data_IF_784142794719
#
_entry.id   IF_784142794719
#
_cell.length_a   1.000
_cell.length_b   1.000
_cell.length_c   1.000
_cell.angle_alpha   90.00
_cell.angle_beta   90.00
_cell.angle_gamma   90.00
#
_symmetry.space_group_name_H-M   'P 1'
#
loop_
_entity.id
_entity.type
_entity.pdbx_description
1 polymer ?
#
# COMPACT_ATOMS: atom_id res chain seq x y z
N UNK A 1 17.84 3.12 5.07
CA UNK A 1 19.10 3.07 4.81
C UNK A 1 19.55 2.68 3.77
N UNK A 2 20.86 3.19 3.75
CA UNK A 2 21.57 3.26 2.03
C UNK A 2 21.98 2.33 1.36
N UNK A 3 21.44 2.26 0.57
CA UNK A 3 21.49 0.66 -0.28
C UNK A 3 22.37 1.02 -1.82
N UNK A 4 23.11 1.53 -2.20
CA UNK A 4 23.74 1.86 -3.23
C UNK A 4 24.16 0.81 -4.07
N UNK A 5 25.28 0.03 -3.32
CA UNK A 5 25.92 -1.34 -4.11
C UNK A 5 24.81 -2.25 -3.80
N UNK A 6 25.66 -3.51 -5.10
CA UNK A 6 24.94 -4.93 -4.94
C UNK A 6 25.81 -5.58 -3.51
N UNK A 7 26.82 -5.42 -2.99
CA UNK A 7 27.54 -5.80 -2.38
C UNK A 7 27.00 -5.06 -1.00
N UNK A 8 26.27 -3.94 -0.65
CA UNK A 8 26.05 -3.33 0.37
C UNK A 8 24.59 -3.79 0.28
N UNK A 9 23.75 -4.32 -0.79
CA UNK A 9 22.45 -5.09 -0.25
C UNK A 9 22.58 -6.92 -0.28
N UNK A 10 23.91 -7.06 -0.61
CA UNK A 10 23.97 -8.21 0.07
C UNK A 10 24.39 -7.94 1.14
N UNK A 11 25.11 -7.54 2.00
CA UNK A 11 25.76 -7.31 3.37
C UNK A 11 24.35 -6.95 4.31
N UNK A 12 23.36 -5.93 3.68
CA UNK A 12 22.20 -5.72 4.08
C UNK A 12 21.10 -7.04 4.52
N UNK A 13 20.74 -8.10 3.48
CA UNK A 13 19.71 -8.91 3.39
C UNK A 13 20.90 -9.92 4.32
N UNK A 14 22.28 -10.24 4.29
CA UNK A 14 22.72 -10.81 5.21
C UNK A 14 22.51 -10.75 6.81
N UNK A 15 22.55 -9.11 7.15
CA UNK A 15 22.46 -8.41 8.60
C UNK A 15 20.60 -8.39 9.20
N UNK A 16 20.50 -8.26 7.90
CA UNK A 16 18.59 -8.23 8.85
C UNK A 16 17.72 -8.89 7.68
N UNK A 17 16.81 -9.29 8.31
CA UNK A 17 14.97 -10.00 7.64
C UNK A 17 14.67 -8.66 6.67
N UNK A 18 15.09 -8.81 5.79
CA UNK A 18 14.26 -8.07 5.16
C UNK A 18 12.96 -8.34 4.18
N UNK A 19 11.95 -7.52 4.46
CA UNK A 19 10.22 -8.01 3.76
C UNK A 19 10.25 -6.88 2.58
N UNK A 20 9.73 -6.82 0.99
CA UNK A 20 9.01 -5.90 0.89
C UNK A 20 7.65 -5.84 1.24
N UNK A 21 7.16 -4.70 1.85
CA UNK A 21 5.94 -4.01 2.38
C UNK A 21 5.16 -3.33 1.39
N UNK A 22 5.80 -2.85 0.66
CA UNK A 22 4.78 -1.75 -0.52
C UNK A 22 5.62 -2.37 -1.83
N UNK A 23 4.79 -2.00 -3.32
CA UNK A 23 5.01 -1.23 -4.50
C UNK A 23 4.15 -0.77 -4.85
N UNK A 24 4.62 0.44 -5.52
CA UNK A 24 4.07 2.10 -5.55
C UNK A 24 4.38 2.29 -7.23
N UNK A 25 3.29 2.99 -7.29
CA UNK A 25 3.06 3.92 -9.02
C UNK A 25 3.45 5.56 -8.32
N UNK A 26 4.23 5.81 -8.51
CA UNK A 26 4.38 6.87 -8.71
C UNK A 26 3.97 8.06 -9.59
N UNK A 27 3.36 8.80 -8.77
CA UNK A 27 2.31 9.82 -9.02
C UNK A 27 3.40 11.39 -9.88
N UNK A 28 2.86 11.95 -11.38
CA UNK A 28 2.94 12.99 -11.87
C UNK A 28 2.90 14.45 -10.11
N UNK A 29 3.64 14.92 -10.31
CA UNK A 29 3.94 16.12 -9.28
C UNK A 29 4.75 15.58 -7.77
N UNK A 30 4.84 14.02 -7.92
CA UNK A 30 5.65 13.32 -6.71
C UNK A 30 7.54 13.20 -7.20
N UNK A 31 8.29 13.82 -6.16
CA UNK A 31 10.25 13.66 -6.44
C UNK A 31 10.37 12.84 -5.44
N UNK A 32 10.72 11.51 -5.45
CA UNK A 32 11.64 10.25 -4.78
C UNK A 32 12.56 10.11 -4.74
N UNK A 33 13.68 10.15 -3.27
CA UNK A 33 14.76 10.03 -3.81
C UNK A 33 14.60 8.41 -3.07
N UNK A 34 15.64 7.41 -3.92
CA UNK A 34 16.07 6.27 -3.59
C UNK A 34 17.08 6.07 -2.89
N UNK A 35 16.85 4.80 -1.51
CA UNK A 35 17.93 4.82 -0.44
C UNK A 35 19.46 4.13 -1.48
N UNK A 36 19.15 3.98 -2.92
CA UNK A 36 20.33 3.63 -3.88
C UNK A 36 20.78 4.74 -4.60
N UNK A 37 20.46 5.90 -4.15
CA UNK A 37 21.02 7.78 -4.46
C UNK A 37 20.39 7.93 -5.75
N UNK A 38 19.69 7.18 -6.51
CA UNK A 38 19.03 7.61 -7.66
C UNK A 38 17.89 8.59 -7.68
N UNK A 39 16.95 9.08 -8.59
CA UNK A 39 15.80 9.70 -8.03
C UNK A 39 14.61 8.64 -8.83
N UNK A 40 13.77 8.61 -8.24
CA UNK A 40 12.57 7.48 -8.92
C UNK A 40 11.79 8.07 -9.84
N UNK A 41 11.86 7.43 -11.20
CA UNK A 41 11.04 8.11 -12.03
C UNK A 41 9.60 7.59 -12.50
N UNK A 42 9.65 6.16 -12.07
CA UNK A 42 7.93 5.20 -12.26
C UNK A 42 7.65 4.81 -11.15
N UNK A 43 7.94 3.81 -10.68
CA UNK A 43 7.71 2.44 -9.60
C UNK A 43 8.47 2.33 -8.06
N UNK A 44 8.36 2.58 -7.04
CA UNK A 44 8.91 1.70 -6.10
C UNK A 44 9.08 0.81 -5.22
N UNK A 45 9.78 -0.07 -4.83
CA UNK A 45 9.40 -0.77 -3.35
C UNK A 45 9.55 0.13 -2.13
N UNK A 46 8.95 -0.46 -0.96
CA UNK A 46 9.00 -0.24 0.32
C UNK A 46 9.55 -1.41 0.85
N UNK A 47 10.78 -1.83 1.68
CA UNK A 47 11.12 -2.70 2.30
C UNK A 47 11.15 -2.76 4.05
N UNK A 48 10.91 -3.48 4.47
CA UNK A 48 11.00 -3.08 6.43
C UNK A 48 12.34 -4.39 6.49
N UNK A 49 13.42 -3.53 7.14
CA UNK A 49 14.43 -4.45 7.64
C UNK A 49 14.58 -4.67 8.62
N UNK A 50 14.70 -5.97 9.50
CA UNK A 50 14.39 -5.86 10.60
C UNK A 50 16.09 -6.50 11.50
N UNK A 51 17.40 -5.92 11.80
CA UNK A 51 18.33 -6.09 12.34
C UNK A 51 18.27 -7.61 12.82
N UNK A 52 19.11 -9.18 12.46
CA UNK A 52 18.63 -10.31 12.65
C UNK A 52 19.18 -10.61 14.36
N UNK A 53 20.35 -9.01 15.02
CA UNK A 53 20.35 -9.71 16.76
C UNK A 53 19.69 -8.27 17.30
N UNK A 54 20.04 -7.08 16.90
CA UNK A 54 19.16 -6.07 17.78
C UNK A 54 17.81 -5.75 17.62
N UNK A 55 17.55 -6.54 16.59
CA UNK A 55 15.82 -6.48 16.30
C UNK A 55 15.71 -4.60 15.91
N UNK A 56 16.86 -3.96 15.86
CA UNK A 56 16.01 -2.49 15.06
C UNK A 56 15.53 -2.34 13.83
N UNK A 57 14.86 -1.84 13.39
CA UNK A 57 13.94 -1.59 12.52
C UNK A 57 14.57 -0.60 11.63
N UNK A 58 14.50 -0.84 10.29
CA UNK A 58 15.15 0.29 9.03
C UNK A 58 14.22 0.02 8.06
N UNK A 59 14.02 0.98 7.37
CA UNK A 59 13.14 1.30 6.04
C UNK A 59 14.56 1.22 5.01
N UNK A 60 14.18 0.66 3.78
CA UNK A 60 14.30 0.90 2.38
C UNK A 60 13.76 1.68 1.22
N UNK A 61 13.71 2.65 0.53
CA UNK A 61 12.83 2.90 -0.32
C UNK A 61 13.50 3.03 -1.53
N UNK A 62 13.36 2.02 -2.64
CA UNK A 62 14.18 2.21 -3.78
C UNK A 62 13.32 2.06 -4.68
N UNK A 63 13.72 2.79 -5.72
CA UNK A 63 13.40 2.36 -7.53
C UNK A 63 13.66 0.93 -7.98
N UNK A 64 12.99 0.68 -9.20
CA UNK A 64 13.34 -1.05 -9.43
C UNK A 64 14.35 -1.52 -9.80
N UNK A 65 15.63 -0.57 -10.17
CA UNK A 65 17.03 -1.67 -10.00
C UNK A 65 17.40 -2.08 -9.20
N UNK A 66 17.72 -1.46 -8.16
CA UNK A 66 18.02 -1.93 -6.67
C UNK A 66 16.80 -2.78 -6.06
N UNK A 67 15.48 -2.73 -6.29
CA UNK A 67 14.14 -3.34 -6.29
C UNK A 67 14.85 -5.22 -6.48
N UNK A 68 14.60 -5.05 -7.75
CA UNK A 68 14.95 -6.64 -8.26
C UNK A 68 16.27 -7.03 -7.62
N UNK A 69 16.94 -6.67 -7.11
CA UNK A 69 18.35 -6.98 -6.54
C UNK A 69 17.48 -7.98 -5.20
N UNK A 70 17.07 -6.70 -4.29
CA UNK A 70 16.93 -7.05 -3.33
C UNK A 70 15.66 -8.39 -3.39
N UNK A 71 14.36 -7.94 -4.07
CA UNK A 71 13.48 -9.26 -4.68
C UNK A 71 14.74 -10.81 -5.05
N UNK A 72 15.94 -10.52 -5.80
CA UNK A 72 16.56 -12.06 -6.19
C UNK A 72 17.05 -12.27 -5.06
N UNK A 73 17.74 -11.34 -4.41
CA UNK A 73 18.50 -12.26 -2.95
C UNK A 73 17.52 -12.67 -1.78
N UNK A 74 16.41 -12.29 -1.81
CA UNK A 74 15.61 -12.67 -1.29
C UNK A 74 14.36 -13.97 -1.56
N UNK A 75 14.91 -14.35 -2.99
CA UNK A 75 14.09 -14.96 -3.80
C UNK A 75 12.32 -15.01 -3.60
N UNK A 76 11.93 -13.59 -3.59
CA UNK A 76 10.66 -12.76 -3.47
C UNK A 76 10.15 -13.24 -5.08
N UNK A 77 9.04 -13.22 -5.23
CA UNK A 77 8.61 -12.74 -6.72
C UNK A 77 7.87 -11.54 -6.53
N UNK A 78 8.01 -10.76 -5.66
CA UNK A 78 7.54 -9.07 -5.47
C UNK A 78 6.06 -9.01 -5.31
N UNK A 79 5.82 -8.03 -5.02
CA UNK A 79 4.05 -7.54 -4.44
C UNK A 79 3.93 -7.37 -5.87
N UNK A 80 2.09 -7.19 -5.80
CA UNK A 80 1.59 -6.78 -6.79
C UNK A 80 1.84 -5.17 -6.70
N UNK A 81 2.22 -4.12 -7.84
CA UNK A 81 2.05 -2.60 -7.93
C UNK A 81 0.60 -2.34 -7.78
N UNK A 82 0.96 -1.23 -6.85
CA UNK A 82 -0.61 -0.43 -6.24
C UNK A 82 0.01 0.70 -7.52
N UNK A 83 -1.22 0.68 -8.75
CA UNK A 83 -1.02 1.53 -9.46
C UNK A 83 -2.63 2.36 -9.66
N UNK A 84 -2.28 3.63 -8.86
CA UNK A 84 -3.76 4.23 -9.24
C UNK A 84 -4.20 4.72 -10.09
N UNK A 85 -3.34 4.55 -11.92
CA UNK A 85 -3.63 5.40 -12.82
C UNK A 85 -3.94 4.21 -13.98
N UNK A 86 -4.73 5.42 -14.85
CA UNK A 86 -4.82 4.50 -16.11
C UNK A 86 -3.58 4.38 -16.80
N UNK A 87 -3.52 3.41 -17.90
CA UNK A 87 -2.71 2.79 -18.51
C UNK A 87 -2.65 3.28 -20.14
N UNK A 88 -2.00 4.15 -20.13
CA UNK A 88 -2.27 5.00 -21.24
C UNK A 88 -1.16 3.94 -22.09
N UNK A 89 -1.76 3.27 -23.65
CA UNK A 89 -0.80 2.35 -24.15
C UNK A 89 0.23 1.76 -24.25
N UNK A 90 -0.18 0.39 -23.22
CA UNK A 90 0.32 -1.00 -24.37
C UNK A 90 -0.40 -1.55 -24.00
N UNK A 91 -1.08 -1.72 -25.33
CA UNK A 91 -1.11 -2.98 -25.93
C UNK A 91 -0.58 -4.25 -25.46
N UNK A 92 -0.32 -4.49 -24.27
CA UNK A 92 -0.29 -6.18 -23.71
C UNK A 92 -1.75 -6.70 -23.00
N UNK A 93 -1.66 -7.75 -24.35
CA UNK A 93 -2.87 -8.39 -23.87
C UNK A 93 -2.42 -9.10 -22.64
N UNK A 94 -3.39 -9.03 -22.00
CA UNK A 94 -3.03 -9.96 -20.65
C UNK A 94 -3.30 -11.69 -21.31
N UNK A 95 -1.94 -12.08 -21.49
CA UNK A 95 -2.14 -13.29 -22.09
C UNK A 95 -2.78 -14.48 -20.95
N UNK A 96 -3.93 -14.71 -21.39
CA UNK A 96 -4.39 -16.04 -20.55
C UNK A 96 -3.49 -17.09 -20.73
N UNK A 97 -2.85 -17.20 -20.16
CA UNK A 97 -2.00 -18.38 -19.60
C UNK A 97 -2.76 -19.28 -19.38
N UNK A 98 -3.61 -20.21 -20.50
CA UNK A 98 -4.42 -21.48 -20.56
C UNK A 98 -3.66 -22.62 -19.59
N UNK A 99 -3.15 -22.55 -18.88
CA UNK A 99 -2.07 -23.85 -18.35
C UNK A 99 -3.00 -24.07 -17.33
N UNK A 100 -4.22 -25.36 -17.80
CA UNK A 100 -4.54 -26.22 -17.12
C UNK A 100 -3.95 -26.68 -15.72
N UNK A 101 -3.28 -25.96 -14.91
CA UNK A 101 -2.76 -26.77 -13.63
C UNK A 101 -3.40 -26.69 -12.80
N UNK A 102 -3.84 -27.42 -11.40
CA UNK A 102 -4.38 -27.41 -10.14
C UNK A 102 -3.79 -26.27 -9.25
N UNK A 103 -3.76 -25.09 -9.75
CA UNK A 103 -3.47 -23.44 -9.36
C UNK A 103 -3.91 -24.03 -7.89
N UNK A 104 -4.12 -23.64 -6.79
CA UNK A 104 -4.71 -23.37 -5.26
C UNK A 104 -5.47 -22.07 -5.78
N UNK A 105 -6.48 -22.12 -5.42
CA UNK A 105 -7.56 -20.47 -5.90
C UNK A 105 -7.09 -19.76 -5.10
N UNK A 106 -6.66 -18.98 -5.77
CA UNK A 106 -6.22 -17.41 -5.65
C UNK A 106 -7.15 -17.14 -4.60
N UNK A 107 -7.02 -17.18 -2.99
CA UNK A 107 -7.98 -15.70 -2.20
C UNK A 107 -8.51 -15.03 -3.09
N UNK A 108 -9.43 -14.88 -3.29
CA UNK A 108 -10.49 -13.60 -3.98
C UNK A 108 -10.18 -12.58 -2.14
N UNK A 109 -10.29 -11.22 -2.77
CA UNK A 109 -10.46 -10.23 -1.69
C UNK A 109 -11.62 -9.88 -0.99
N UNK A 110 -12.41 -9.98 0.14
CA UNK A 110 -13.76 -9.31 0.39
C UNK A 110 -13.35 -8.03 -0.07
N UNK A 111 -14.86 -7.51 -0.71
CA UNK A 111 -14.95 -6.33 -1.10
C UNK A 111 -14.76 -4.77 -0.24
N UNK A 112 -15.06 -5.14 1.22
CA UNK A 112 -14.90 -4.25 1.96
C UNK A 112 -13.50 -3.72 2.38
N UNK A 113 -12.69 -5.25 2.50
CA UNK A 113 -11.11 -5.58 2.91
C UNK A 113 -10.42 -4.74 1.68
N UNK A 114 -11.01 -4.93 0.05
CA UNK A 114 -10.29 -4.41 -1.03
C UNK A 114 -10.16 -2.65 -1.17
N UNK A 115 -11.50 -2.27 -0.83
CA UNK A 115 -11.95 -0.53 -0.41
C UNK A 115 -10.75 -0.27 1.03
N UNK A 116 -10.37 -0.74 1.98
CA UNK A 116 -10.15 -0.45 3.09
C UNK A 116 -8.75 -0.39 2.61
N UNK A 117 -8.08 -1.34 2.06
CA UNK A 117 -6.75 -1.41 1.35
C UNK A 117 -6.26 -0.35 0.50
N UNK A 118 -7.47 -0.08 -0.64
CA UNK A 118 -7.54 0.64 -1.40
C UNK A 118 -7.67 2.14 -1.01
N UNK A 119 -7.87 2.60 -0.05
CA UNK A 119 -7.86 3.59 0.99
C UNK A 119 -6.97 3.92 1.55
N UNK A 120 -5.88 3.08 2.43
CA UNK A 120 -4.71 3.10 3.64
C UNK A 120 -3.70 3.20 1.96
N UNK A 121 -3.25 2.65 0.76
CA UNK A 121 -2.61 2.94 0.17
C UNK A 121 -2.94 4.29 -0.73
N UNK A 122 -3.78 4.73 -0.62
CA UNK A 122 -4.19 6.12 -0.90
C UNK A 122 -3.18 7.48 -0.19
N UNK A 123 -3.65 6.82 1.37
CA UNK A 123 -3.18 7.69 2.18
C UNK A 123 -1.69 7.69 2.50
N UNK A 124 -1.27 6.38 2.06
CA UNK A 124 0.59 6.04 2.25
C UNK A 124 0.92 7.26 0.84
N UNK A 125 0.45 6.98 -0.14
CA UNK A 125 0.56 7.79 -0.98
C UNK A 125 0.91 9.57 -1.12
N UNK A 126 -0.78 9.61 -0.61
CA UNK A 126 -0.58 11.29 -0.55
C UNK A 126 -0.05 11.85 0.73
N UNK A 127 0.69 11.28 1.54
CA UNK A 127 1.01 11.48 2.76
C UNK A 127 2.64 11.49 2.99
N UNK A 128 3.04 10.52 1.94
CA UNK A 128 4.28 10.09 2.12
C UNK A 128 4.56 9.21 3.44
N UNK A 129 3.67 8.93 3.57
CA UNK A 129 3.69 7.61 4.69
C UNK A 129 4.95 7.14 5.20
N UNK A 130 5.87 7.15 6.80
CA UNK A 130 6.53 6.82 6.51
C UNK A 130 6.23 4.96 6.99
N UNK A 131 7.11 3.70 6.84
CA UNK A 131 6.66 2.47 7.19
C UNK A 131 6.29 2.32 8.42
N UNK A 132 7.24 2.70 9.06
CA UNK A 132 6.78 2.83 11.08
C UNK A 132 5.77 3.43 11.53
N UNK A 133 4.85 3.77 10.10
CA UNK A 133 3.62 4.36 10.78
C UNK A 133 2.10 3.27 10.78
N UNK A 134 1.30 3.77 11.67
CA UNK A 134 -0.19 2.89 11.91
C UNK A 134 -0.72 2.54 10.58
N UNK A 135 -0.58 3.27 9.25
CA UNK A 135 -0.83 2.62 8.00
C UNK A 135 -0.13 1.47 7.73
N UNK A 136 0.96 1.49 7.93
CA UNK A 136 1.57 -0.11 7.21
C UNK A 136 1.06 -1.07 7.74
N UNK A 137 0.80 -0.92 9.25
CA UNK A 137 0.23 -1.69 10.18
C UNK A 137 -1.43 -2.07 9.77
N UNK A 138 -1.86 -1.27 9.39
CA UNK A 138 -3.20 -1.27 9.15
C UNK A 138 -3.00 -2.23 7.77
N UNK A 139 -2.28 -2.13 6.73
CA UNK A 139 -2.37 -2.30 5.39
C UNK A 139 -1.35 -3.36 5.29
N UNK A 140 -0.45 -4.23 6.33
CA UNK A 140 -0.56 -5.45 6.61
C UNK A 140 -1.09 -6.69 6.91
N UNK A 141 -1.92 -5.59 7.91
CA UNK A 141 -3.01 -6.82 8.54
C UNK A 141 -4.32 -7.03 7.69
N UNK A 142 -4.56 -6.07 6.81
CA UNK A 142 -5.42 -6.20 6.00
C UNK A 142 -4.86 -7.21 4.62
N UNK A 143 -3.87 -6.97 4.05
CA UNK A 143 -3.30 -7.81 3.08
C UNK A 143 -3.17 -9.73 3.70
N UNK A 144 -3.08 -9.83 5.29
CA UNK A 144 -2.81 -10.85 5.88
C UNK A 144 -3.95 -11.66 6.06
N UNK A 145 -5.49 -10.45 6.19
CA UNK A 145 -6.53 -11.37 6.24
C UNK A 145 -7.94 -10.71 5.02
N UNK A 146 -7.55 -10.20 3.50
CA UNK A 146 -7.83 -9.76 2.69
C UNK A 146 -8.69 -10.76 2.13
N UNK A 147 -9.84 -11.96 2.92
CA UNK A 147 -10.67 -12.74 2.43
C UNK A 147 -11.80 -12.29 3.19
N UNK A 148 -11.65 -11.99 4.32
CA UNK A 148 -12.05 -11.70 5.16
C UNK A 148 -12.84 -9.74 5.55
N UNK A 149 -14.25 -9.92 5.83
CA UNK A 149 -14.65 -8.42 6.11
C UNK A 149 -13.73 -8.19 6.93
N UNK A 150 -13.29 -6.88 7.58
CA UNK A 150 -12.53 -6.07 8.16
C UNK A 150 -13.34 -6.00 9.36
N UNK A 151 -13.14 -5.74 10.58
CA UNK A 151 -14.05 -5.55 11.78
C UNK A 151 -13.96 -3.77 11.83
N UNK A 152 -15.34 -3.63 11.98
CA UNK A 152 -15.92 -2.18 11.69
C UNK A 152 -15.52 -1.31 12.47
N UNK A 153 -14.56 -1.28 13.88
CA UNK A 153 -13.53 -0.65 14.59
C UNK A 153 -12.06 -0.50 13.78
N UNK A 154 -11.90 -1.13 13.01
CA UNK A 154 -11.28 -0.89 12.03
C UNK A 154 -10.96 0.11 11.01
N UNK A 155 -12.25 0.00 10.66
CA UNK A 155 -12.66 1.39 9.20
C UNK A 155 -12.69 2.15 10.43
N UNK A 156 -13.49 2.42 11.15
CA UNK A 156 -13.52 3.46 12.23
C UNK A 156 -11.98 4.33 12.42
N UNK A 157 -10.80 3.27 13.18
CA UNK A 157 -9.68 3.87 13.18
C UNK A 157 -8.99 4.33 12.04
N UNK A 158 -9.12 3.95 10.66
CA UNK A 158 -8.97 4.51 9.42
C UNK A 158 -9.11 5.49 9.02
N UNK A 159 -11.00 6.14 9.33
CA UNK A 159 -11.53 7.11 9.46
C UNK A 159 -11.01 7.97 9.93
N UNK A 160 -10.63 8.28 11.62
CA UNK A 160 -10.12 8.82 12.32
C UNK A 160 -8.51 9.43 11.81
N UNK A 161 -7.92 8.37 11.29
CA UNK A 161 -6.64 8.78 10.47
C UNK A 161 -6.81 9.61 9.41
N UNK A 162 -7.82 9.59 8.81
CA UNK A 162 -8.15 10.45 7.51
C UNK A 162 -9.02 11.66 8.49
N UNK A 163 -9.23 11.80 9.09
CA UNK A 163 -9.73 13.22 9.96
C UNK A 163 -8.50 14.18 10.25
N UNK A 164 -7.51 13.37 10.91
CA UNK A 164 -6.72 13.93 11.65
C UNK A 164 -5.42 14.50 10.59
N UNK A 165 -5.08 13.16 10.03
CA UNK A 165 -4.16 13.73 9.45
C UNK A 165 -4.62 14.68 7.25
N UNK A 166 -5.63 14.64 7.35
CA UNK A 166 -6.52 15.28 6.26
C UNK A 166 -7.10 16.44 6.28
N UNK A 167 -6.85 16.78 7.88
CA UNK A 167 -7.26 18.53 8.51
C UNK A 167 -8.93 18.44 8.15
N UNK A 168 -9.19 17.48 8.54
CA UNK A 168 -11.18 17.46 7.99
C UNK A 168 -11.39 17.29 7.06
N UNK A 169 -10.32 17.39 6.05
CA UNK A 169 -10.81 16.79 4.29
C UNK A 169 -11.04 15.41 4.55
N UNK A 170 -11.80 15.24 3.27
CA UNK A 170 -11.99 13.95 3.37
C UNK A 170 -11.20 13.08 2.13
N UNK A 171 -10.92 11.72 2.12
CA UNK A 171 -9.99 10.91 1.12
C UNK A 171 -10.24 11.56 -0.55
N UNK A 172 -11.63 11.37 -0.18
CA UNK A 172 -12.24 12.00 -1.42
C UNK A 172 -11.27 13.25 -2.06
N UNK A 173 -11.77 14.04 -1.48
CA UNK A 173 -11.38 15.38 -1.15
C UNK A 173 -9.65 15.44 -1.85
N UNK A 174 -8.94 14.48 -1.32
CA UNK A 174 -7.33 14.77 -1.37
C UNK A 174 -6.89 13.94 -2.44
N UNK A 175 -7.51 12.57 -2.78
CA UNK A 175 -7.47 12.36 -4.10
C UNK A 175 -8.19 13.26 -5.30
N UNK A 176 -9.00 14.03 -5.08
CA UNK A 176 -9.13 15.33 -6.66
C UNK A 176 -8.18 15.69 -6.55
N UNK A 177 -7.15 16.08 -5.30
CA UNK A 177 -5.78 17.06 -5.97
C UNK A 177 -5.46 16.27 -6.93
N UNK A 178 -4.78 15.14 -6.75
CA UNK A 178 -4.16 13.72 -7.68
C UNK A 178 -4.69 14.24 -8.94
N UNK A 179 -6.16 13.90 -9.21
CA UNK A 179 -6.87 14.26 -10.28
C UNK A 179 -6.48 15.26 -11.25
N UNK A 180 -5.82 16.57 -10.60
CA UNK A 180 -5.54 17.41 -11.69
C UNK A 180 -4.25 17.25 -12.80
N UNK A 181 -3.31 16.25 -12.36
CA UNK A 181 -2.37 15.96 -13.39
C UNK A 181 -2.14 14.65 -13.26
N UNK A 182 -3.07 13.69 -12.83
CA UNK A 182 -3.22 12.41 -13.05
C UNK A 182 -4.34 12.02 -13.56
N UNK A 183 -4.13 10.58 -15.07
CA UNK A 183 -5.58 9.76 -15.23
C UNK A 183 -5.35 9.28 -13.99
N UNK A 184 -6.41 9.09 -13.18
CA UNK A 184 -6.51 8.41 -11.79
C UNK A 184 -7.81 7.29 -12.05
N UNK A 185 -7.99 5.86 -11.56
CA UNK A 185 -8.73 5.65 -11.92
C UNK A 185 -9.64 5.25 -11.11
N UNK A 186 -11.07 5.24 -11.47
CA UNK A 186 -12.46 5.12 -10.44
C UNK A 186 -12.68 4.41 -9.66
N UNK A 187 -12.24 2.75 -10.12
CA UNK A 187 -12.49 1.89 -9.12
C UNK A 187 -11.50 1.38 -8.22
N UNK A 188 -10.37 2.30 -7.91
CA UNK A 188 -9.64 2.59 -7.05
C UNK A 188 -9.85 3.38 -5.94
N UNK A 189 -10.91 4.56 -6.24
CA UNK A 189 -11.60 5.55 -5.51
C UNK A 189 -12.93 5.10 -4.42
N UNK A 190 -13.64 4.08 -4.93
CA UNK A 190 -14.68 3.41 -4.36
C UNK A 190 -14.63 3.25 -3.01
N UNK A 191 -15.74 4.04 -2.18
CA UNK A 191 -15.41 3.56 -0.68
C UNK A 191 -16.71 4.07 0.50
N UNK A 192 -17.33 3.25 -0.38
CA UNK A 192 -19.23 2.82 -0.40
C UNK A 192 -19.34 1.98 0.91
N UNK A 193 -18.98 1.16 0.64
CA UNK A 193 -19.11 -0.13 1.61
C UNK A 193 -17.83 0.49 3.28
N UNK A 194 -17.24 1.21 2.87
CA UNK A 194 -16.39 1.72 3.95
C UNK A 194 -17.36 2.76 5.14
N UNK A 195 -18.00 4.43 4.10
CA UNK A 195 -18.98 4.94 4.16
C UNK A 195 -20.36 3.79 4.93
N UNK A 196 -20.76 3.60 4.12
CA UNK A 196 -22.17 2.40 4.94
C UNK A 196 -21.77 1.95 6.44
N UNK A 197 -19.80 1.36 6.89
CA UNK A 197 -19.66 1.29 8.19
C UNK A 197 -19.43 2.12 9.21
N UNK A 198 -19.40 3.53 8.52
CA UNK A 198 -19.49 4.41 9.57
C UNK A 198 -20.89 4.93 10.31
N UNK A 199 -21.64 5.10 8.53
CA UNK A 199 -22.89 5.64 8.80
C UNK A 199 -23.61 4.73 10.24
N UNK A 200 -23.32 3.67 10.02
CA UNK A 200 -24.21 2.34 10.75
C UNK A 200 -23.03 1.58 12.36
N UNK A 201 -22.36 2.79 12.65
CA UNK A 201 -21.47 2.06 13.78
C UNK A 201 -22.03 2.47 14.75
N UNK A 202 -22.13 1.19 15.81
CA UNK A 202 -22.67 1.14 16.87
C UNK A 202 -21.44 0.63 17.88
N UNK A 203 -21.87 1.00 19.20
CA UNK A 203 -20.82 0.47 20.22
C UNK A 203 -21.01 -0.51 20.84
N UNK A 204 -20.24 -1.10 21.68
CA UNK A 204 -19.98 -2.69 22.16
C UNK A 204 -21.51 -2.88 22.79
N UNK A 205 -22.03 -1.89 23.34
CA UNK A 205 -23.54 -2.27 23.77
C UNK A 205 -24.55 -2.31 23.00
N UNK A 206 -24.16 -2.15 21.31
CA UNK A 206 -25.09 -2.17 20.48
C UNK A 206 -25.93 -0.64 20.04
N UNK A 207 -25.89 -0.12 20.73
CA UNK A 207 -25.96 1.41 20.36
C UNK A 207 -25.09 2.41 19.19
N UNK A 208 -26.23 2.88 18.47
CA UNK A 208 -25.55 3.96 17.72
C UNK A 208 -25.30 4.85 17.95
N UNK A 209 -23.90 4.86 17.01
CA UNK A 209 -22.94 6.05 17.50
C UNK A 209 -22.80 7.01 15.97
N UNK A 210 -23.36 7.99 16.21
CA UNK A 210 -22.57 8.71 15.16
C UNK A 210 -21.82 9.20 14.87
N UNK A 211 -20.74 8.94 13.83
CA UNK A 211 -19.70 9.54 13.67
C UNK A 211 -19.39 10.00 11.95
N UNK A 212 -18.56 11.05 11.26
CA UNK A 212 -18.69 11.66 9.98
C UNK A 212 -17.67 10.56 9.78
N UNK A 213 -17.91 10.36 8.51
CA UNK A 213 -17.09 9.64 7.41
C UNK A 213 -16.41 10.50 6.80
N UNK A 214 -15.03 10.12 6.72
CA UNK A 214 -14.05 11.31 5.82
C UNK A 214 -13.47 10.26 4.95
N UNK A 215 -14.13 9.01 4.45
CA UNK A 215 -13.56 8.65 3.09
C UNK A 215 -14.24 9.07 1.90
#
# INVERSE_FOLDING_TARGET
>A
MECRSTEKRQWIVQNYNVEPIAHIQLLAGQVKRSDAGAIIENDYYIFEAVHKTSGGKEIIQCGMGASRDFLRLLNHKGLPLFNPLHRHGSNNEERKSNTRGNVPAKKEWNPTAKQLYDAIMWLIIAWDAKPDTPLFEFRRDIVKYKSIEPFSWKVKRVNSVIRNGGKGRTLTNIIDDFRLNNDVRDDLCRFDLLVGIIDNYRDQDGNPIYIQSYF
#
